data_IF_618290747110
#
_entry.id   IF_618290747110
#
_cell.length_a   1.000
_cell.length_b   1.000
_cell.length_c   1.000
_cell.angle_alpha   90.00
_cell.angle_beta   90.00
_cell.angle_gamma   90.00
#
_symmetry.space_group_name_H-M   'P 1'
#
loop_
_entity.id
_entity.type
_entity.pdbx_description
1 polymer ?
#
# COMPACT_ATOMS: atom_id res chain seq x y z
N UNK A 1 20.54 14.10 26.93
CA UNK A 1 20.52 12.89 26.10
C UNK A 1 21.96 13.34 25.01
N UNK A 2 22.40 12.30 25.01
CA UNK A 2 23.60 12.20 23.55
C UNK A 2 23.47 12.27 22.70
N UNK A 3 24.75 13.37 21.64
CA UNK A 3 24.06 12.82 19.78
C UNK A 3 24.09 11.19 19.44
N UNK A 4 24.48 9.99 20.09
CA UNK A 4 24.53 8.66 19.72
C UNK A 4 23.08 8.36 20.19
N UNK A 5 22.35 8.92 21.50
CA UNK A 5 21.00 8.40 21.96
C UNK A 5 20.21 9.12 21.09
N UNK A 6 19.97 9.81 20.65
CA UNK A 6 19.36 10.88 19.73
C UNK A 6 19.43 10.30 18.02
N UNK A 7 20.60 9.78 18.16
CA UNK A 7 20.55 9.06 16.71
C UNK A 7 19.92 7.95 16.44
N UNK A 8 20.39 6.54 17.86
CA UNK A 8 19.79 5.80 18.02
C UNK A 8 18.25 5.57 17.94
N UNK A 9 17.42 6.47 18.62
CA UNK A 9 16.39 6.94 18.89
C UNK A 9 15.43 7.36 17.73
N UNK A 10 16.55 8.07 16.13
CA UNK A 10 15.77 7.99 15.32
C UNK A 10 15.86 7.32 14.64
N UNK A 11 16.82 6.09 14.59
CA UNK A 11 16.95 4.70 14.12
C UNK A 11 15.75 3.79 14.35
N UNK A 12 15.42 3.52 15.25
CA UNK A 12 14.36 3.20 15.78
C UNK A 12 12.95 3.28 15.68
N UNK A 13 12.27 5.08 15.42
CA UNK A 13 11.75 5.50 14.74
C UNK A 13 10.94 5.25 13.26
N UNK A 14 12.47 5.52 12.97
CA UNK A 14 12.35 5.01 11.15
C UNK A 14 12.27 3.67 11.04
N UNK A 15 12.96 2.70 11.40
CA UNK A 15 12.23 0.91 11.88
C UNK A 15 11.14 1.00 12.02
N UNK A 16 10.64 1.68 12.59
CA UNK A 16 8.98 1.58 13.51
C UNK A 16 8.01 1.42 11.86
N UNK A 17 8.40 2.95 11.42
CA UNK A 17 8.38 3.82 10.15
C UNK A 17 7.94 2.53 9.32
N UNK A 18 9.14 2.04 8.90
CA UNK A 18 9.23 1.10 7.80
C UNK A 18 8.46 -0.61 8.08
N UNK A 19 8.15 -0.98 9.35
CA UNK A 19 7.51 -1.90 9.85
C UNK A 19 5.74 -1.33 9.51
N UNK A 20 5.40 -0.18 9.47
CA UNK A 20 4.02 0.16 8.83
C UNK A 20 4.21 -0.17 7.35
N UNK A 21 5.40 0.58 6.61
CA UNK A 21 5.35 -0.01 5.14
C UNK A 21 5.07 -1.05 4.58
N UNK A 22 5.96 -2.37 5.75
CA UNK A 22 6.43 -3.40 5.31
C UNK A 22 5.39 -4.27 5.30
N UNK A 23 4.06 -3.85 6.18
CA UNK A 23 3.05 -4.28 6.67
C UNK A 23 1.38 -3.61 5.42
N UNK A 24 1.77 -2.81 4.87
CA UNK A 24 0.82 -2.30 3.85
C UNK A 24 1.53 -3.01 2.67
N UNK A 25 2.73 -3.24 2.16
CA UNK A 25 3.29 -3.90 1.05
C UNK A 25 3.22 -5.37 1.10
N UNK A 26 2.79 -5.73 2.47
CA UNK A 26 2.84 -7.36 2.54
C UNK A 26 0.75 -7.66 2.03
N UNK A 27 -0.23 -6.71 2.02
CA UNK A 27 -1.36 -6.87 1.68
C UNK A 27 -1.13 -6.18 0.25
N UNK A 28 -0.13 -5.52 -0.52
CA UNK A 28 0.17 -5.34 -1.63
C UNK A 28 0.34 -6.28 -2.24
N UNK A 29 1.33 -7.32 -2.07
CA UNK A 29 1.81 -8.67 -2.41
C UNK A 29 0.64 -9.40 -2.33
N UNK A 30 -0.02 -9.82 -1.80
CA UNK A 30 -1.24 -10.36 -1.25
C UNK A 30 -2.47 -9.80 -2.66
N UNK A 31 -2.71 -8.11 -2.94
CA UNK A 31 -3.28 -8.40 -4.25
C UNK A 31 -2.84 -8.66 -5.34
N UNK A 32 -1.42 -8.37 -5.29
CA UNK A 32 -1.19 -8.38 -6.80
C UNK A 32 -1.11 -10.24 -6.97
N UNK A 33 -0.90 -10.96 -6.25
CA UNK A 33 -1.34 -12.42 -6.41
C UNK A 33 -2.82 -12.83 -6.47
N UNK A 34 -3.58 -12.25 -5.54
CA UNK A 34 -4.98 -12.08 -5.81
C UNK A 34 -5.31 -11.94 -7.77
N UNK A 35 -5.10 -10.43 -8.20
CA UNK A 35 -5.53 -10.13 -9.28
C UNK A 35 -4.51 -10.97 -10.31
N UNK A 36 -3.31 -11.90 -10.31
CA UNK A 36 -3.31 -12.93 -11.04
C UNK A 36 -4.24 -13.85 -11.36
N UNK A 37 -4.74 -14.39 -10.19
CA UNK A 37 -5.68 -15.47 -10.12
C UNK A 37 -7.42 -14.69 -10.67
N UNK A 38 -7.14 -13.98 -11.97
CA UNK A 38 -8.39 -13.56 -12.58
C UNK A 38 -9.35 -15.04 -12.89
N UNK A 39 -10.53 -15.07 -12.07
CA UNK A 39 -11.09 -16.52 -12.71
C UNK A 39 -11.85 -15.32 -13.84
N UNK A 40 -11.14 -15.76 -15.05
CA UNK A 40 -11.91 -14.81 -16.47
C UNK A 40 -12.64 -16.22 -16.87
N UNK A 41 -14.01 -15.64 -16.00
CA UNK A 41 -15.12 -16.36 -17.24
C UNK A 41 -15.15 -15.15 -18.38
N UNK A 42 -14.95 -16.28 -19.62
CA UNK A 42 -15.11 -16.06 -20.52
C UNK A 42 -16.57 -14.85 -21.39
N UNK A 43 -17.00 -14.88 -22.45
CA UNK A 43 -18.16 -14.12 -22.50
C UNK A 43 -19.64 -15.06 -22.52
N UNK A 44 -19.46 -16.08 -21.53
CA UNK A 44 -20.86 -16.97 -21.09
C UNK A 44 -20.93 -16.74 -19.92
N UNK A 45 -22.87 -17.09 -19.73
CA UNK A 45 -23.69 -16.85 -18.98
C UNK A 45 -23.50 -17.77 -17.77
N UNK A 46 -23.18 -16.76 -16.22
CA UNK A 46 -22.37 -18.06 -15.07
C UNK A 46 -23.49 -18.64 -14.77
N UNK A 47 -22.92 -19.88 -14.04
CA UNK A 47 -24.65 -19.99 -12.98
C UNK A 47 -24.51 -19.53 -12.08
N UNK A 48 -25.38 -19.56 -10.71
CA UNK A 48 -25.81 -18.43 -9.91
C UNK A 48 -24.72 -19.19 -8.85
N UNK A 49 -23.80 -19.83 -9.02
CA UNK A 49 -23.29 -20.40 -7.55
C UNK A 49 -21.77 -19.70 -8.39
N UNK A 50 -21.26 -19.57 -9.94
CA UNK A 50 -20.35 -19.15 -10.27
C UNK A 50 -20.05 -17.66 -9.68
N UNK A 51 -21.31 -17.04 -10.35
CA UNK A 51 -21.83 -15.66 -10.31
C UNK A 51 -21.46 -15.46 -8.58
N UNK A 52 -21.83 -16.32 -7.31
CA UNK A 52 -21.65 -15.92 -6.18
C UNK A 52 -20.08 -15.97 -5.61
N UNK A 53 -19.27 -17.37 -5.95
CA UNK A 53 -17.88 -17.28 -5.90
C UNK A 53 -17.30 -15.99 -6.48
N UNK A 54 -17.42 -15.88 -7.74
CA UNK A 54 -16.99 -14.55 -8.29
C UNK A 54 -17.12 -12.83 -7.52
N UNK A 55 -18.71 -12.75 -7.32
CA UNK A 55 -18.96 -11.49 -6.32
C UNK A 55 -18.15 -11.41 -4.79
N UNK A 56 -18.12 -12.96 -4.47
CA UNK A 56 -17.54 -12.74 -3.11
C UNK A 56 -15.98 -12.85 -3.28
N UNK A 57 -15.33 -13.18 -4.15
CA UNK A 57 -13.96 -12.57 -4.52
C UNK A 57 -13.67 -11.56 -4.59
N UNK A 58 -14.67 -10.84 -5.82
CA UNK A 58 -14.15 -9.47 -5.76
C UNK A 58 -14.46 -8.85 -4.72
N UNK A 59 -15.14 -8.98 -3.90
CA UNK A 59 -15.71 -8.03 -2.63
C UNK A 59 -14.64 -8.38 -1.36
N UNK A 60 -13.93 -9.66 -1.64
CA UNK A 60 -12.64 -9.98 -0.15
C UNK A 60 -11.44 -9.23 -1.05
N UNK A 61 -11.33 -9.17 -2.16
CA UNK A 61 -10.19 -8.34 -2.73
C UNK A 61 -10.04 -6.93 -3.00
N UNK A 62 -12.02 -6.21 -2.80
CA UNK A 62 -11.86 -5.00 -2.63
C UNK A 62 -11.96 -4.40 -1.09
N UNK A 63 -11.99 -5.62 -0.41
CA UNK A 63 -11.72 -5.56 0.71
C UNK A 63 -10.15 -5.14 1.41
N UNK A 64 -9.42 -6.08 0.78
CA UNK A 64 -7.72 -6.12 0.86
C UNK A 64 -7.52 -4.68 0.01
N UNK A 65 -7.53 -3.98 -0.94
CA UNK A 65 -7.80 -3.09 -1.72
C UNK A 65 -7.85 -1.74 -0.78
N UNK A 66 -9.29 -1.76 -0.10
CA UNK A 66 -9.45 -1.03 1.70
C UNK A 66 -8.42 -0.93 2.28
N UNK A 67 -8.12 -2.14 2.45
CA UNK A 67 -6.69 -2.12 3.76
C UNK A 67 -5.68 -1.42 3.58
N UNK A 68 -5.01 -2.04 2.19
CA UNK A 68 -3.75 -1.80 1.76
C UNK A 68 -3.81 -0.37 1.54
N UNK A 69 -4.81 0.60 1.06
CA UNK A 69 -4.71 2.47 0.77
C UNK A 69 -4.76 2.81 2.16
N UNK A 70 -5.43 1.84 3.21
CA UNK A 70 -5.72 2.64 4.91
C UNK A 70 -4.64 2.58 5.18
N UNK A 71 -3.43 1.72 5.35
CA UNK A 71 -2.26 1.43 5.86
C UNK A 71 -1.50 2.34 4.86
N UNK A 72 -1.10 2.55 3.77
CA UNK A 72 -0.37 3.26 2.86
C UNK A 72 -0.61 4.87 3.84
N UNK A 73 -1.52 5.31 3.87
CA UNK A 73 -1.99 6.57 4.64
C UNK A 73 -1.16 6.79 6.59
N UNK A 74 -1.22 5.56 6.85
CA UNK A 74 -0.40 5.44 8.26
C UNK A 74 0.82 6.00 8.34
N UNK A 75 1.75 5.03 6.65
CA UNK A 75 2.84 5.47 6.35
C UNK A 75 3.17 7.40 6.07
N UNK A 76 2.05 8.12 5.75
CA UNK A 76 1.99 8.76 5.46
C UNK A 76 2.37 9.87 7.16
N UNK A 77 1.08 9.28 7.50
CA UNK A 77 1.32 10.04 8.90
C UNK A 77 2.36 9.80 9.92
N UNK A 78 3.12 8.53 9.53
CA UNK A 78 4.50 8.49 10.60
C UNK A 78 5.54 9.40 9.58
N UNK A 79 5.56 9.35 8.66
CA UNK A 79 6.48 10.11 7.37
C UNK A 79 6.70 11.40 8.05
N UNK A 80 5.36 12.08 7.77
CA UNK A 80 5.56 14.04 8.44
C UNK A 80 5.82 13.86 10.10
N UNK A 81 5.20 13.04 10.87
CA UNK A 81 5.68 12.95 12.38
C UNK A 81 7.11 12.84 12.31
N UNK A 82 7.74 12.06 11.89
CA UNK A 82 9.62 11.75 11.80
C UNK A 82 10.33 12.95 11.27
N UNK A 83 9.30 13.55 10.47
CA UNK A 83 9.98 14.68 9.51
C UNK A 83 11.03 14.19 8.70
N UNK A 84 10.10 13.24 7.89
CA UNK A 84 11.36 12.04 7.05
C UNK A 84 11.58 13.17 5.39
N UNK A 85 12.02 13.49 4.87
CA UNK A 85 12.32 13.98 3.72
C UNK A 85 12.75 13.26 2.68
N UNK A 86 12.14 13.49 1.03
CA UNK A 86 12.77 12.56 0.42
C UNK A 86 11.80 13.34 -0.92
N UNK A 87 12.86 14.24 -1.88
CA UNK A 87 11.92 14.23 -2.94
C UNK A 87 10.71 14.14 -4.02
N UNK A 88 11.05 12.83 -4.22
CA UNK A 88 9.76 12.23 -4.95
C UNK A 88 8.96 11.81 -3.91
N UNK A 89 8.94 11.57 -2.36
CA UNK A 89 7.81 11.71 -1.73
C UNK A 89 7.31 12.73 -1.39
N UNK A 90 7.91 13.75 -1.36
CA UNK A 90 7.22 14.63 -0.57
C UNK A 90 6.81 15.56 -2.10
N UNK A 91 7.63 15.60 -3.36
CA UNK A 91 6.20 16.00 -3.94
C UNK A 91 5.01 15.47 -4.53
N UNK A 92 4.67 13.92 -3.89
CA UNK A 92 3.70 13.60 -4.04
C UNK A 92 2.94 13.71 -3.27
N UNK A 93 3.16 14.00 -1.80
CA UNK A 93 2.53 14.28 -0.77
C UNK A 93 2.27 15.64 -0.77
N UNK A 94 2.63 16.18 -1.43
CA UNK A 94 2.14 17.58 -1.91
C UNK A 94 0.89 17.83 -2.17
N UNK A 95 0.52 16.93 -3.20
CA UNK A 95 -0.69 16.40 -3.64
C UNK A 95 -2.17 16.50 -2.67
N UNK A 96 -2.64 17.48 -2.16
CA UNK A 96 -3.19 17.84 -1.10
C UNK A 96 -4.57 17.10 -1.13
N UNK A 97 -5.02 17.24 -2.22
CA UNK A 97 -6.49 16.39 -2.29
C UNK A 97 -6.45 14.59 -2.49
N UNK A 98 -4.75 14.42 -3.65
CA UNK A 98 -5.16 13.06 -3.04
C UNK A 98 -4.86 12.73 -1.08
N UNK A 99 -3.93 12.93 -1.09
CA UNK A 99 -3.01 12.77 0.49
C UNK A 99 -5.00 12.92 1.60
N UNK A 100 -5.31 14.10 1.21
CA UNK A 100 -6.61 14.28 2.34
C UNK A 100 -7.83 13.69 2.00
N UNK A 101 -8.11 12.62 0.39
CA UNK A 101 -8.59 11.88 0.02
C UNK A 101 -8.64 10.65 0.69
N UNK A 102 -6.77 9.80 0.88
CA UNK A 102 -6.94 8.94 1.17
C UNK A 102 -6.77 9.24 2.91
N UNK A 103 -6.79 10.00 3.18
CA UNK A 103 -7.12 9.96 4.68
C UNK A 103 -8.88 9.49 5.72
N UNK A 104 -9.75 10.55 4.56
CA UNK A 104 -10.99 10.36 4.37
C UNK A 104 -11.51 8.55 4.28
N UNK A 105 -10.96 8.40 3.31
CA UNK A 105 -10.84 6.52 2.42
C UNK A 105 -10.40 5.64 4.50
N UNK A 106 -9.24 6.41 4.76
CA UNK A 106 -8.71 5.26 6.06
C UNK A 106 -9.53 5.39 6.88
N UNK A 107 -10.04 6.65 7.11
CA UNK A 107 -11.51 6.29 8.45
C UNK A 107 -12.59 6.07 7.75
N UNK A 108 -12.65 5.89 6.54
CA UNK A 108 -14.17 5.10 5.95
C UNK A 108 -13.88 3.21 6.38
N UNK A 109 -12.65 3.20 6.30
CA UNK A 109 -12.66 1.86 6.52
C UNK A 109 -12.02 0.69 8.06
N UNK A 110 -11.41 1.93 9.05
CA UNK A 110 -11.62 1.72 10.41
C UNK A 110 -12.28 1.97 11.40
N UNK A 111 -12.88 2.92 10.65
CA UNK A 111 -14.00 3.39 12.04
C UNK A 111 -15.94 2.77 10.88
N UNK A 112 -16.51 2.68 12.15
CA UNK A 112 -17.90 2.18 12.22
C UNK A 112 -18.64 3.50 10.75
N UNK A 113 -18.90 2.87 10.02
CA UNK A 113 -20.22 3.86 9.08
C UNK A 113 -21.50 3.00 8.72
N UNK A 114 -22.56 3.59 8.88
CA UNK A 114 -23.60 3.06 9.18
C UNK A 114 -24.13 2.82 7.46
N UNK A 115 -23.43 3.15 6.64
CA UNK A 115 -23.85 3.19 5.15
C UNK A 115 -23.13 1.91 4.44
N UNK A 116 -23.92 0.94 4.21
CA UNK A 116 -23.10 -0.32 3.40
C UNK A 116 -22.25 0.33 2.13
N UNK A 117 -22.27 1.47 1.75
CA UNK A 117 -21.05 2.26 0.87
C UNK A 117 -20.91 3.42 0.87
N UNK A 118 -19.47 3.38 1.50
CA UNK A 118 -18.96 4.83 1.63
C UNK A 118 -18.69 5.99 0.68
N UNK A 119 -19.41 6.64 0.73
CA UNK A 119 -19.23 7.95 -0.23
C UNK A 119 -17.80 8.32 -0.77
N UNK A 120 -17.19 8.15 0.55
CA UNK A 120 -15.70 8.29 0.76
C UNK A 120 -14.56 7.65 0.23
N UNK A 121 -15.09 6.07 0.16
CA UNK A 121 -13.97 4.97 -0.59
C UNK A 121 -14.51 5.34 -2.05
N UNK A 122 -15.38 5.28 -2.82
CA UNK A 122 -15.81 5.98 -3.72
C UNK A 122 -15.81 7.19 -4.40
N UNK A 123 -15.22 8.18 -3.72
CA UNK A 123 -14.71 9.78 -4.12
C UNK A 123 -13.10 9.67 -4.61
N UNK A 124 -12.41 8.91 -3.64
CA UNK A 124 -10.50 8.44 -4.07
C UNK A 124 -10.71 7.50 -4.97
N UNK A 125 -11.10 6.55 -4.97
CA UNK A 125 -10.98 5.43 -6.26
C UNK A 125 -11.59 6.01 -7.22
N UNK A 126 -12.41 6.64 -7.50
CA UNK A 126 -12.93 7.33 -9.12
C UNK A 126 -12.63 8.73 -9.11
N UNK A 127 -11.34 9.27 -8.01
CA UNK A 127 -10.21 9.86 -8.34
C UNK A 127 -9.58 9.99 -9.48
N UNK A 128 -9.48 10.94 -10.45
CA UNK A 128 -8.45 10.84 -11.63
C UNK A 128 -6.79 11.21 -11.40
N UNK A 129 -6.11 9.59 -11.54
CA UNK A 129 -5.03 9.44 -11.52
C UNK A 129 -4.34 8.84 -10.00
N UNK A 130 -5.78 8.52 -9.30
CA UNK A 130 -5.68 7.79 -7.52
C UNK A 130 -4.33 7.06 -7.82
N UNK A 131 -4.65 5.97 -8.49
CA UNK A 131 -4.10 4.47 -9.18
C UNK A 131 -2.85 5.17 -9.80
N UNK A 132 -2.61 5.71 -10.18
CA UNK A 132 -0.74 6.22 -10.07
C UNK A 132 -0.30 7.07 -9.76
N UNK A 133 -1.21 7.85 -8.61
CA UNK A 133 -0.35 8.32 -7.77
C UNK A 133 -0.18 7.16 -6.33
N UNK A 134 -1.05 6.33 -5.65
CA UNK A 134 -0.56 5.64 -5.19
C UNK A 134 0.80 4.39 -5.68
N UNK A 135 0.64 4.39 -6.59
CA UNK A 135 1.62 3.45 -7.56
C UNK A 135 2.74 3.91 -6.98
N UNK A 136 2.96 5.16 -7.74
CA UNK A 136 4.08 6.06 -7.51
C UNK A 136 4.34 6.41 -6.18
N UNK A 137 3.72 6.27 -4.77
CA UNK A 137 3.83 6.76 -3.77
C UNK A 137 4.77 6.04 -3.41
N UNK A 138 4.33 4.23 -3.87
CA UNK A 138 4.48 2.96 -3.18
C UNK A 138 5.84 2.90 -3.65
N UNK A 139 5.95 3.29 -4.77
CA UNK A 139 7.65 2.82 -5.43
C UNK A 139 8.29 3.92 -4.98
N UNK A 140 8.25 5.25 -4.43
CA UNK A 140 9.57 6.34 -3.80
C UNK A 140 9.28 6.00 -2.72
N UNK A 141 8.54 5.50 -1.40
CA UNK A 141 8.47 4.76 -0.12
C UNK A 141 9.47 3.80 0.05
N UNK A 142 9.74 3.02 -0.91
CA UNK A 142 10.27 1.58 -1.13
C UNK A 142 11.71 2.13 -1.68
N UNK A 143 11.99 3.02 -2.66
CA UNK A 143 13.16 3.43 -3.01
C UNK A 143 13.70 4.04 -1.70
N UNK A 144 13.30 4.93 -0.70
CA UNK A 144 13.32 5.35 0.04
C UNK A 144 14.26 4.41 1.32
N UNK A 145 12.80 3.42 1.54
CA UNK A 145 13.69 2.53 2.81
C UNK A 145 14.37 1.57 2.34
N UNK A 146 14.86 1.31 1.02
CA UNK A 146 16.22 0.72 0.60
C UNK A 146 16.64 1.00 0.81
N UNK A 147 17.21 2.61 0.39
CA UNK A 147 18.46 3.63 0.22
C UNK A 147 18.81 3.62 2.16
N UNK A 148 17.51 3.82 2.71
CA UNK A 148 18.21 4.54 4.15
C UNK A 148 18.32 3.35 4.92
N UNK A 149 17.91 2.29 4.76
CA UNK A 149 17.74 1.05 5.79
C UNK A 149 19.06 -0.48 5.08
N UNK A 150 19.65 0.19 3.94
CA UNK A 150 20.36 -0.98 3.49
C UNK A 150 19.75 -2.38 3.60
N UNK A 151 18.56 -2.69 3.50
CA UNK A 151 17.77 -3.91 3.25
C UNK A 151 18.64 -4.35 1.71
N UNK A 152 19.87 -4.98 2.05
CA UNK A 152 19.73 -6.13 1.25
C UNK A 152 19.40 -6.85 1.23
N UNK A 153 17.99 -7.52 0.73
CA UNK A 153 17.54 -8.64 -0.01
C UNK A 153 18.08 -9.60 -0.03
N UNK A 154 18.86 -10.39 0.47
CA UNK A 154 19.52 -11.55 -0.19
C UNK A 154 19.06 -12.05 -1.53
N UNK A 155 19.66 -12.11 -2.80
CA UNK A 155 19.40 -12.98 -3.24
C UNK A 155 18.53 -14.71 -2.78
N UNK A 156 17.40 -14.72 -2.98
CA UNK A 156 16.76 -16.44 -2.34
C UNK A 156 17.72 -17.06 -2.74
N UNK A 157 18.44 -18.04 -2.01
CA UNK A 157 19.12 -19.03 -2.58
C UNK A 157 18.38 -20.35 -3.02
N UNK A 158 18.82 -20.08 -4.86
CA UNK A 158 18.29 -20.85 -5.77
C UNK A 158 17.78 -19.78 -7.25
N UNK A 159 18.09 -18.34 -7.19
CA UNK A 159 17.78 -17.40 -8.33
C UNK A 159 19.15 -17.33 -9.15
N UNK A 160 20.30 -18.33 -8.67
CA UNK A 160 20.81 -17.41 -9.72
C UNK A 160 21.22 -18.24 -11.51
N UNK A 161 20.89 -17.10 -12.54
CA UNK A 161 21.13 -17.55 -13.77
C UNK A 161 21.95 -18.61 -13.69
N UNK A 162 21.91 -19.41 -14.77
CA UNK A 162 22.82 -20.77 -14.80
C UNK A 162 24.19 -20.46 -15.71
N UNK A 163 24.98 -20.38 -14.84
CA UNK A 163 26.10 -19.92 -15.47
C UNK A 163 26.65 -20.89 -16.88
N UNK A 164 26.57 -19.77 -17.75
CA UNK A 164 26.77 -20.47 -19.00
C UNK A 164 28.77 -21.08 -19.08
N UNK A 165 28.33 -22.31 -18.92
CA UNK A 165 29.97 -22.81 -19.77
C UNK A 165 30.08 -23.02 -21.02
#
# INVERSE_FOLDING_TARGET
MDEDERHEQWVDKLVALHQHWTTAEAIGDHLRRSMLHKIRHGPRELTPEEYWADTTYQRSVMLAVCVHHSLLYVVIEGWRELGCVDTRVDELLAREDMTSALRLFRNSVFHFQPEVHSPKQEAFMKSGGSYEWVRALRAALRDYFDARLKVTIAPRPGTEPPTRH
#
